data_IF_122599352301
#
_entry.id   IF_122599352301
#
_cell.length_a   1.000
_cell.length_b   1.000
_cell.length_c   1.000
_cell.angle_alpha   90.00
_cell.angle_beta   90.00
_cell.angle_gamma   90.00
#
_symmetry.space_group_name_H-M   'P 1'
#
loop_
_entity.id
_entity.type
_entity.pdbx_description
1 polymer ?
#
# COMPACT_ATOMS: atom_id res chain seq x y z
N UNK A 1 16.50 15.32 -5.88
CA UNK A 1 15.09 14.99 -5.54
C UNK A 1 15.41 14.27 -4.40
N UNK A 2 14.46 14.61 -3.67
CA UNK A 2 14.04 13.76 -2.68
C UNK A 2 12.56 12.93 -2.54
N UNK A 3 12.79 11.79 -1.86
CA UNK A 3 11.65 11.28 -1.00
C UNK A 3 11.16 11.54 0.18
N UNK A 4 9.52 12.06 0.65
CA UNK A 4 9.33 12.09 1.45
C UNK A 4 8.88 10.82 2.24
N UNK A 5 9.46 10.74 3.88
CA UNK A 5 9.45 9.95 4.50
C UNK A 5 8.68 9.73 5.55
N UNK A 6 7.38 9.06 6.07
CA UNK A 6 6.90 9.03 7.49
C UNK A 6 7.13 7.91 7.79
N UNK A 7 7.39 8.13 8.74
CA UNK A 7 7.30 6.79 10.16
C UNK A 7 5.70 6.29 10.30
N UNK A 8 5.93 5.30 11.33
CA UNK A 8 4.08 4.98 11.21
C UNK A 8 3.95 6.00 12.49
N UNK A 9 2.27 5.97 12.40
CA UNK A 9 1.59 6.69 13.72
C UNK A 9 2.23 6.07 14.83
N UNK A 10 2.48 7.01 15.73
CA UNK A 10 2.73 6.15 17.47
C UNK A 10 1.34 6.59 17.90
N UNK A 11 0.49 5.79 18.56
CA UNK A 11 -0.94 5.83 19.65
C UNK A 11 -1.08 7.16 20.74
N UNK A 12 -1.74 8.10 20.28
CA UNK A 12 -2.23 8.76 21.72
C UNK A 12 -3.39 8.14 22.12
N UNK A 13 -3.97 8.04 23.32
CA UNK A 13 -4.98 7.71 23.73
C UNK A 13 -6.28 8.32 23.06
N UNK A 14 -6.92 7.41 22.35
CA UNK A 14 -8.50 8.19 22.02
C UNK A 14 -9.71 7.12 22.47
N UNK A 15 -10.49 8.03 22.89
CA UNK A 15 -11.51 8.37 23.68
C UNK A 15 -12.76 8.16 22.68
N UNK A 16 -12.65 8.38 22.06
CA UNK A 16 -13.61 8.27 20.44
C UNK A 16 -13.51 6.96 19.39
N UNK A 17 -14.53 6.47 19.00
CA UNK A 17 -14.45 5.46 17.78
C UNK A 17 -13.96 6.01 16.76
N UNK A 18 -13.03 5.22 16.05
CA UNK A 18 -11.94 5.89 14.50
C UNK A 18 -13.72 6.18 13.53
N UNK A 19 -12.69 6.50 12.77
CA UNK A 19 -14.25 7.44 11.88
C UNK A 19 -14.54 6.35 10.84
N UNK A 20 -13.52 5.73 10.72
CA UNK A 20 -14.14 4.69 9.42
C UNK A 20 -14.89 3.80 10.09
N UNK A 21 -14.86 3.39 11.75
CA UNK A 21 -16.57 3.04 12.42
C UNK A 21 -17.83 3.76 12.51
N UNK A 22 -17.55 4.84 12.28
CA UNK A 22 -18.66 5.99 11.91
C UNK A 22 -19.76 5.29 11.25
N UNK A 23 -20.94 6.54 11.21
CA UNK A 23 -21.86 6.42 10.07
C UNK A 23 -21.61 5.95 8.39
N UNK A 24 -21.95 4.84 7.96
CA UNK A 24 -21.57 4.83 6.41
C UNK A 24 -21.92 5.71 5.64
N UNK A 25 -22.85 6.23 5.60
CA UNK A 25 -23.39 7.37 4.82
C UNK A 25 -22.63 8.75 4.76
N UNK A 26 -21.73 9.06 6.23
CA UNK A 26 -21.16 10.02 6.77
C UNK A 26 -19.71 10.15 6.02
N UNK A 27 -18.93 8.33 5.96
CA UNK A 27 -18.31 7.91 5.49
C UNK A 27 -18.32 7.99 3.66
N UNK A 28 -18.98 7.36 3.39
CA UNK A 28 -19.37 7.40 1.53
C UNK A 28 -19.84 8.90 0.97
N UNK A 29 -20.12 9.95 2.06
CA UNK A 29 -20.41 11.27 1.84
C UNK A 29 -18.84 11.88 1.65
N UNK A 30 -18.01 11.47 2.84
CA UNK A 30 -16.98 11.65 2.70
C UNK A 30 -15.65 11.67 1.96
N UNK A 31 -16.05 10.48 1.54
CA UNK A 31 -14.76 9.84 0.80
C UNK A 31 -15.01 10.37 -1.19
N UNK A 32 -16.29 10.46 -1.35
CA UNK A 32 -17.31 11.15 -2.57
C UNK A 32 -16.79 12.39 -2.63
N UNK A 33 -16.94 12.81 -1.41
CA UNK A 33 -15.84 14.71 -1.63
C UNK A 33 -14.66 14.60 -1.97
N UNK A 34 -14.08 13.70 -1.35
CA UNK A 34 -12.47 13.48 -1.45
C UNK A 34 -12.12 13.14 -2.71
N UNK A 35 -12.80 11.78 -3.29
CA UNK A 35 -12.51 11.44 -4.76
C UNK A 35 -12.50 12.89 -5.52
N UNK A 36 -13.87 13.81 -5.49
CA UNK A 36 -14.25 15.04 -6.41
C UNK A 36 -13.00 15.52 -6.65
N UNK A 37 -12.65 16.33 -5.07
CA UNK A 37 -11.56 16.90 -4.95
C UNK A 37 -10.44 16.39 -5.60
N UNK A 38 -9.64 15.31 -5.57
CA UNK A 38 -8.77 14.47 -6.02
C UNK A 38 -8.61 14.32 -8.07
N UNK A 39 -9.96 14.25 -8.12
CA UNK A 39 -10.57 13.78 -9.69
C UNK A 39 -9.33 14.66 -10.56
N UNK A 40 -8.71 15.92 -10.58
CA UNK A 40 -8.09 15.88 -11.54
C UNK A 40 -6.79 15.38 -11.72
N UNK A 41 -6.66 14.67 -10.76
CA UNK A 41 -5.10 13.55 -10.64
C UNK A 41 -5.85 12.04 -11.39
N UNK A 42 -7.22 11.92 -11.77
CA UNK A 42 -7.36 10.56 -12.22
C UNK A 42 -6.66 10.31 -13.79
N UNK A 43 -5.98 11.48 -14.68
CA UNK A 43 -5.64 11.41 -16.22
C UNK A 43 -4.10 10.71 -15.73
N UNK A 44 -3.74 10.89 -14.41
CA UNK A 44 -2.12 10.43 -13.96
C UNK A 44 -2.60 8.97 -13.54
N UNK A 45 -3.79 8.07 -13.60
CA UNK A 45 -4.17 6.63 -13.43
C UNK A 45 -3.11 5.91 -14.83
N UNK A 46 -3.33 6.18 -16.03
CA UNK A 46 -2.67 6.30 -17.52
C UNK A 46 -1.39 6.76 -17.24
N UNK A 47 -1.33 7.92 -17.02
CA UNK A 47 0.01 8.86 -17.34
C UNK A 47 1.00 9.09 -16.14
N UNK A 48 2.15 8.86 -16.74
CA UNK A 48 2.49 8.58 -18.11
C UNK A 48 2.74 7.35 -19.14
N UNK A 49 1.91 7.40 -20.19
CA UNK A 49 2.70 5.90 -21.48
C UNK A 49 3.87 5.33 -20.95
N UNK A 50 5.23 6.34 -21.11
CA UNK A 50 6.46 6.58 -21.55
C UNK A 50 7.40 6.72 -20.41
N UNK A 51 8.47 6.17 -20.30
CA UNK A 51 8.74 4.73 -20.74
C UNK A 51 8.12 3.62 -19.75
N UNK A 52 7.87 2.51 -21.08
CA UNK A 52 7.70 1.31 -20.75
C UNK A 52 9.13 0.13 -20.46
N UNK A 53 9.53 0.40 -19.02
CA UNK A 53 10.71 -0.32 -18.96
C UNK A 53 10.70 -2.07 -18.81
N UNK A 54 10.01 -2.33 -18.52
CA UNK A 54 9.78 -3.66 -18.05
C UNK A 54 9.12 -4.73 -20.06
N UNK A 55 8.82 -3.28 -20.77
CA UNK A 55 8.50 -3.91 -22.51
C UNK A 55 7.12 -4.68 -21.77
N UNK A 56 7.20 -6.01 -22.46
CA UNK A 56 5.36 -6.90 -22.27
C UNK A 56 4.83 -6.79 -21.02
N UNK A 57 5.33 -6.57 -19.54
CA UNK A 57 5.61 -6.43 -18.66
C UNK A 57 4.13 -5.22 -18.23
N UNK A 58 4.75 -4.40 -18.87
CA UNK A 58 4.14 -3.36 -18.47
C UNK A 58 2.11 -2.58 -18.93
N UNK A 59 1.64 -2.73 -18.21
CA UNK A 59 0.10 -2.29 -18.55
C UNK A 59 -0.54 -2.00 -19.72
N UNK A 60 0.23 -1.00 -20.11
CA UNK A 60 0.36 -0.11 -21.13
C UNK A 60 1.27 -0.22 -22.22
N UNK A 61 1.99 -1.36 -22.23
CA UNK A 61 3.01 -1.67 -23.48
C UNK A 61 1.85 -1.98 -24.45
N UNK A 62 2.31 -1.41 -25.49
CA UNK A 62 1.84 -1.61 -27.43
C UNK A 62 1.34 -2.89 -27.29
N UNK A 63 1.60 -4.37 -26.69
CA UNK A 63 1.53 -5.71 -27.40
C UNK A 63 0.05 -6.02 -27.57
N UNK A 64 -0.25 -7.07 -28.06
CA UNK A 64 -1.45 -7.71 -28.74
C UNK A 64 -2.68 -7.62 -27.10
N UNK A 65 -1.44 -8.69 -26.23
CA UNK A 65 -2.73 -8.58 -25.08
C UNK A 65 -3.16 -7.31 -24.16
N UNK A 66 -2.24 -7.11 -24.01
CA UNK A 66 -2.45 -5.23 -23.43
C UNK A 66 -3.39 -4.92 -24.43
N UNK A 67 -3.78 -4.69 -26.04
CA UNK A 67 -4.59 -3.78 -26.90
C UNK A 67 -5.55 -4.41 -26.75
N UNK A 68 -5.82 -5.89 -26.13
CA UNK A 68 -6.83 -6.84 -26.23
C UNK A 68 -7.56 -6.32 -24.90
N UNK A 69 -6.85 -6.53 -23.58
CA UNK A 69 -7.39 -5.57 -22.61
C UNK A 69 -7.97 -4.48 -22.37
N UNK A 70 -7.28 -3.64 -23.07
CA UNK A 70 -7.41 -2.05 -23.00
C UNK A 70 -8.74 -1.49 -23.89
N UNK A 71 -8.99 -2.75 -25.14
CA UNK A 71 -10.31 -2.25 -25.79
C UNK A 71 -11.34 -3.28 -25.12
N UNK A 72 -11.42 -4.28 -24.35
CA UNK A 72 -12.63 -4.39 -23.57
C UNK A 72 -12.82 -3.54 -22.55
N UNK A 73 -11.74 -2.97 -22.00
CA UNK A 73 -11.84 -2.10 -20.45
C UNK A 73 -12.98 -0.97 -21.63
N UNK A 74 -11.83 -0.28 -22.68
CA UNK A 74 -12.94 0.77 -23.38
C UNK A 74 -14.45 0.41 -23.46
N UNK A 75 -14.17 -0.58 -24.41
CA UNK A 75 -15.79 -1.57 -24.68
C UNK A 75 -16.63 -1.08 -23.16
N UNK A 76 -16.12 -2.11 -22.09
CA UNK A 76 -17.39 -2.03 -20.84
C UNK A 76 -17.28 -0.12 -20.36
N UNK A 77 -15.98 0.28 -20.64
CA UNK A 77 -16.21 2.42 -19.91
C UNK A 77 -17.41 2.64 -20.88
N UNK A 78 -17.68 3.00 -22.10
CA UNK A 78 -18.56 3.13 -22.93
C UNK A 78 -19.76 2.80 -22.66
N UNK A 79 -19.98 1.36 -22.66
CA UNK A 79 -21.43 0.80 -22.59
C UNK A 79 -21.91 1.28 -20.68
N UNK A 80 -20.95 0.54 -19.55
CA UNK A 80 -21.28 1.57 -18.45
C UNK A 80 -21.72 3.22 -18.44
N UNK A 81 -20.85 3.75 -18.69
CA UNK A 81 -21.48 5.48 -18.59
C UNK A 81 -22.85 5.41 -19.59
N UNK A 82 -23.16 4.35 -20.89
CA UNK A 82 -24.24 4.68 -21.49
C UNK A 82 -25.60 4.03 -20.17
N UNK A 83 -24.76 3.20 -19.98
CA UNK A 83 -26.31 2.43 -18.81
C UNK A 83 -25.97 3.72 -17.87
N UNK A 84 -25.49 4.33 -16.67
CA UNK A 84 -25.33 5.08 -15.45
C UNK A 84 -26.27 6.14 -16.02
N UNK A 85 -26.29 6.61 -17.48
CA UNK A 85 -26.85 8.26 -17.89
C UNK A 85 -28.26 7.80 -18.38
N UNK A 86 -28.23 6.19 -18.90
CA UNK A 86 -30.00 6.02 -19.16
C UNK A 86 -30.84 5.78 -17.87
N UNK A 87 -30.09 5.49 -16.80
CA UNK A 87 -31.18 5.14 -15.66
C UNK A 87 -31.80 6.12 -15.64
N UNK A 88 -31.82 7.37 -15.11
CA UNK A 88 -32.90 8.56 -14.36
C UNK A 88 -33.32 8.58 -15.58
N UNK A 89 -33.94 8.20 -16.98
CA UNK A 89 -34.74 8.71 -17.87
C UNK A 89 -35.75 7.55 -18.39
N UNK A 90 -35.40 5.67 -17.44
CA UNK A 90 -35.90 4.83 -17.33
C UNK A 90 -37.58 4.72 -16.27
N UNK A 91 -37.52 5.94 -15.58
CA UNK A 91 -38.39 6.34 -15.03
C UNK A 91 -39.92 6.35 -15.55
N UNK A 92 -39.93 6.64 -16.97
CA UNK A 92 -41.45 6.67 -17.85
C UNK A 92 -41.80 5.18 -17.92
N UNK A 93 -40.78 4.29 -18.46
CA UNK A 93 -40.78 2.96 -18.69
C UNK A 93 -41.68 2.05 -17.84
N UNK A 94 -42.67 1.03 -18.35
CA UNK A 94 -43.15 0.24 -17.50
C UNK A 94 -42.04 -1.07 -16.25
N UNK A 95 -42.38 -0.86 -15.43
CA UNK A 95 -40.96 -1.68 -14.34
C UNK A 95 -40.76 -3.17 -14.78
N UNK A 96 -41.35 -3.89 -15.30
CA UNK A 96 -40.98 -4.97 -16.07
C UNK A 96 -39.51 -4.89 -17.14
N UNK A 97 -40.15 -3.83 -18.05
CA UNK A 97 -38.97 -3.31 -19.24
C UNK A 97 -37.23 -2.94 -18.65
N UNK A 98 -38.26 -2.19 -16.90
CA UNK A 98 -36.84 -2.17 -16.32
C UNK A 98 -35.96 -2.76 -16.02
N UNK A 99 -36.69 -3.73 -15.21
CA UNK A 99 -36.05 -5.16 -15.10
C UNK A 99 -35.52 -5.56 -15.82
N UNK A 100 -35.85 -6.13 -17.23
CA UNK A 100 -35.20 -6.58 -18.07
C UNK A 100 -34.20 -6.25 -18.80
N UNK A 101 -34.14 -4.72 -19.30
CA UNK A 101 -33.30 -3.72 -19.53
C UNK A 101 -31.87 -4.03 -18.22
N UNK A 102 -32.20 -4.03 -17.37
CA UNK A 102 -30.74 -3.99 -16.19
C UNK A 102 -30.17 -4.88 -16.27
N UNK A 103 -31.24 -6.29 -16.08
CA UNK A 103 -30.96 -7.91 -16.51
C UNK A 103 -30.13 -8.16 -17.47
N UNK A 104 -30.52 -7.82 -19.04
CA UNK A 104 -29.63 -7.89 -20.20
C UNK A 104 -28.32 -7.01 -19.95
N UNK A 105 -28.24 -5.82 -19.18
CA UNK A 105 -26.90 -5.31 -19.56
C UNK A 105 -26.11 -5.97 -18.48
N UNK A 106 -26.40 -6.24 -17.14
CA UNK A 106 -25.55 -6.93 -16.18
C UNK A 106 -25.06 -8.61 -16.98
N UNK A 107 -26.20 -9.22 -17.85
CA UNK A 107 -25.15 -10.67 -18.18
C UNK A 107 -24.65 -9.88 -19.46
N UNK A 108 -24.34 -8.81 -20.24
CA UNK A 108 -23.64 -8.92 -21.25
C UNK A 108 -22.30 -7.77 -20.63
N UNK A 109 -22.72 -6.98 -19.68
CA UNK A 109 -21.34 -6.71 -18.86
C UNK A 109 -20.39 -7.91 -17.87
N UNK A 110 -21.14 -8.57 -17.68
CA UNK A 110 -20.37 -9.70 -17.28
C UNK A 110 -20.09 -10.83 -17.91
N UNK A 111 -20.55 -10.80 -19.15
CA UNK A 111 -19.78 -11.62 -20.49
C UNK A 111 -18.74 -10.93 -20.76
N UNK A 112 -18.42 -9.85 -20.80
CA UNK A 112 -17.15 -9.23 -21.41
C UNK A 112 -16.27 -9.02 -20.22
N UNK A 113 -17.03 -8.83 -18.78
CA UNK A 113 -15.90 -8.78 -17.77
C UNK A 113 -15.31 -10.50 -17.82
N UNK A 114 -16.06 -11.34 -18.15
CA UNK A 114 -15.59 -12.95 -17.81
C UNK A 114 -14.43 -13.05 -19.15
N UNK A 115 -14.23 -12.16 -20.23
CA UNK A 115 -13.16 -12.13 -21.06
C UNK A 115 -11.94 -11.78 -20.47
N UNK A 116 -12.02 -10.79 -19.98
CA UNK A 116 -11.18 -10.36 -19.39
C UNK A 116 -10.57 -10.82 -17.77
N UNK A 117 -11.01 -11.05 -17.17
CA UNK A 117 -11.19 -12.24 -15.64
C UNK A 117 -10.37 -13.59 -15.80
N UNK A 118 -11.27 -13.94 -17.24
CA UNK A 118 -10.49 -15.39 -17.53
C UNK A 118 -11.34 -16.72 -16.27
N UNK A 119 -10.26 -17.99 -16.30
CA UNK A 119 -10.12 -18.62 -15.45
C UNK A 119 -9.24 -18.34 -14.36
N UNK A 120 -9.13 -18.14 -12.95
CA UNK A 120 -8.43 -17.71 -12.46
C UNK A 120 -8.41 -19.50 -11.28
N UNK A 121 -7.83 -20.37 -10.90
CA UNK A 121 -8.13 -21.12 -9.69
C UNK A 121 -8.56 -20.72 -8.35
N UNK A 122 -8.37 -21.04 -7.68
CA UNK A 122 -8.71 -21.08 -6.56
C UNK A 122 -7.52 -21.18 -5.19
N UNK A 123 -6.63 -21.52 -5.40
CA UNK A 123 -5.06 -21.58 -4.95
C UNK A 123 -4.49 -19.79 -5.80
N UNK A 124 -5.26 -19.21 -6.31
CA UNK A 124 -4.55 -18.19 -7.17
C UNK A 124 -3.91 -18.54 -8.25
N UNK A 125 -3.50 -17.44 -9.11
CA UNK A 125 -2.48 -17.56 -10.22
C UNK A 125 -1.16 -17.82 -10.00
N UNK A 126 0.01 -18.54 -10.32
CA UNK A 126 0.99 -18.68 -10.26
C UNK A 126 2.12 -17.70 -11.05
N UNK A 127 3.28 -17.62 -10.83
CA UNK A 127 3.92 -16.45 -11.57
C UNK A 127 5.14 -17.67 -12.24
N UNK A 128 5.05 -17.19 -13.66
CA UNK A 128 5.83 -18.19 -14.50
C UNK A 128 6.79 -18.60 -14.24
N UNK A 129 7.48 -20.10 -14.23
CA UNK A 129 8.44 -20.65 -13.94
C UNK A 129 8.99 -20.37 -15.55
N UNK A 130 10.18 -20.36 -15.10
CA UNK A 130 11.52 -20.67 -16.56
C UNK A 130 12.83 -21.19 -16.33
N UNK A 131 13.82 -21.46 -17.38
CA UNK A 131 14.75 -22.32 -17.01
C UNK A 131 15.63 -20.86 -16.27
N UNK A 132 15.66 -19.80 -16.36
CA UNK A 132 16.54 -18.60 -15.19
C UNK A 132 15.70 -19.13 -13.86
N UNK A 133 14.21 -18.75 -13.82
CA UNK A 133 14.23 -18.45 -12.46
C UNK A 133 13.56 -20.50 -11.90
N UNK A 134 14.04 -20.83 -12.53
CA UNK A 134 14.77 -22.47 -11.98
C UNK A 134 15.81 -22.84 -11.71
N UNK A 135 16.74 -21.62 -11.86
CA UNK A 135 18.32 -21.58 -11.27
C UNK A 135 17.98 -20.60 -10.08
N UNK A 136 17.09 -20.04 -9.67
CA UNK A 136 16.96 -19.32 -8.61
C UNK A 136 17.75 -19.96 -7.22
N UNK A 137 18.14 -19.38 -6.17
CA UNK A 137 17.68 -19.90 -4.74
C UNK A 137 16.34 -20.32 -4.51
N UNK A 138 16.25 -21.14 -4.11
CA UNK A 138 15.06 -21.77 -3.09
C UNK A 138 14.48 -21.00 -1.98
N UNK A 139 13.89 -20.10 -1.62
CA UNK A 139 13.20 -19.93 -0.27
C UNK A 139 11.96 -20.76 -0.15
N UNK A 140 11.92 -21.74 0.39
CA UNK A 140 11.21 -22.73 0.15
C UNK A 140 9.94 -22.20 1.81
N UNK A 141 10.95 -21.68 2.19
CA UNK A 141 10.61 -21.11 3.80
C UNK A 141 9.91 -19.46 3.67
N UNK A 142 9.53 -18.71 2.52
CA UNK A 142 8.61 -18.07 2.50
C UNK A 142 7.39 -17.90 1.35
N UNK A 143 6.56 -17.54 1.66
CA UNK A 143 5.39 -17.58 0.86
C UNK A 143 4.72 -16.33 0.51
N UNK A 144 5.07 -15.82 -0.57
CA UNK A 144 4.63 -14.44 -1.47
C UNK A 144 3.26 -14.44 -2.15
N UNK A 145 2.56 -13.54 -1.53
CA UNK A 145 1.37 -13.61 -1.83
C UNK A 145 0.99 -11.89 -2.53
N UNK A 146 0.47 -12.07 -3.64
CA UNK A 146 0.09 -10.54 -3.99
C UNK A 146 -1.20 -10.83 -4.21
N UNK A 147 -2.09 -9.37 -4.26
CA UNK A 147 -3.54 -8.92 -4.54
C UNK A 147 -3.47 -7.67 -5.02
N UNK A 148 -3.89 -7.59 -6.41
CA UNK A 148 -4.47 -6.53 -7.28
C UNK A 148 -5.20 -5.89 -7.28
N UNK A 149 -5.68 -4.49 -7.68
CA UNK A 149 -6.42 -3.31 -7.53
C UNK A 149 -7.27 -3.29 -8.70
N UNK A 150 -8.30 -2.54 -8.90
CA UNK A 150 -9.37 -2.42 -9.96
C UNK A 150 -8.77 -2.36 -10.96
N UNK A 151 -9.68 -2.72 -12.33
CA UNK A 151 -9.59 -2.97 -13.21
C UNK A 151 -8.40 -4.09 -14.25
N UNK A 152 -7.92 -4.72 -13.45
CA UNK A 152 -7.15 -6.07 -13.64
C UNK A 152 -7.15 -7.13 -14.10
N UNK A 153 -7.49 -7.58 -15.65
CA UNK A 153 -7.95 -8.84 -16.25
C UNK A 153 -6.46 -10.06 -15.63
N UNK A 154 -6.72 -11.08 -16.15
CA UNK A 154 -5.96 -11.82 -15.83
C UNK A 154 -4.42 -12.13 -16.52
N UNK A 155 -4.24 -11.38 -17.82
CA UNK A 155 -3.45 -10.81 -18.39
C UNK A 155 -2.80 -9.95 -17.75
N UNK A 156 -3.20 -8.77 -17.20
CA UNK A 156 -2.28 -7.91 -15.97
C UNK A 156 -1.96 -8.04 -15.22
N UNK A 157 -2.85 -9.30 -14.18
CA UNK A 157 -2.22 -9.61 -13.23
C UNK A 157 -1.20 -10.97 -13.86
N UNK A 158 -1.11 -11.49 -14.53
CA UNK A 158 0.16 -12.76 -14.65
C UNK A 158 1.23 -11.38 -14.74
N UNK A 159 1.28 -10.72 -15.29
CA UNK A 159 2.11 -9.31 -15.79
C UNK A 159 2.81 -9.08 -14.51
N UNK A 160 2.04 -8.90 -13.19
CA UNK A 160 2.01 -7.72 -12.19
C UNK A 160 3.11 -9.17 -11.13
N UNK A 161 2.58 -10.67 -11.10
CA UNK A 161 3.46 -11.71 -10.53
C UNK A 161 4.79 -11.80 -10.67
N UNK A 162 4.55 -11.64 -12.21
CA UNK A 162 5.65 -12.55 -13.53
C UNK A 162 7.14 -11.20 -12.93
N UNK A 163 6.75 -9.91 -12.89
CA UNK A 163 7.15 -8.60 -12.66
C UNK A 163 7.76 -8.45 -10.83
N UNK A 164 6.84 -9.57 -9.94
CA UNK A 164 7.54 -9.23 -8.65
C UNK A 164 8.24 -10.46 -8.59
N UNK A 165 8.11 -11.87 -9.53
CA UNK A 165 8.96 -12.99 -9.50
C UNK A 165 9.95 -12.37 -10.03
N UNK A 166 10.36 -11.47 -11.16
CA UNK A 166 11.66 -11.54 -11.51
C UNK A 166 12.46 -10.32 -10.67
N UNK A 167 11.50 -9.26 -9.85
CA UNK A 167 12.37 -8.51 -9.04
C UNK A 167 12.96 -9.35 -7.55
N UNK A 168 12.51 -10.06 -7.38
CA UNK A 168 13.01 -10.45 -5.71
C UNK A 168 13.21 -11.85 -5.73
N UNK A 169 12.76 -12.34 -7.02
CA UNK A 169 13.50 -14.44 -7.57
C UNK A 169 12.42 -15.31 -6.34
N UNK A 170 11.28 -14.64 -6.10
CA UNK A 170 10.57 -16.11 -5.58
C UNK A 170 8.94 -15.99 -6.53
N UNK A 171 8.98 -17.30 -6.27
CA UNK A 171 7.49 -17.65 -6.59
C UNK A 171 6.33 -16.53 -5.78
N UNK A 172 6.01 -16.58 -6.79
CA UNK A 172 4.63 -15.29 -6.24
C UNK A 172 2.74 -15.52 -6.75
N UNK A 173 1.95 -15.54 -5.52
CA UNK A 173 0.30 -16.19 -5.81
C UNK A 173 0.03 -15.01 -5.78
N UNK A 174 -0.72 -14.53 -7.05
CA UNK A 174 -1.66 -13.49 -7.06
C UNK A 174 -2.78 -14.03 -6.76
N UNK A 175 -3.30 -13.25 -5.98
CA UNK A 175 -4.79 -13.84 -5.89
C UNK A 175 -5.60 -12.20 -6.43
N UNK A 176 -6.79 -12.88 -7.53
CA UNK A 176 -7.43 -11.83 -8.27
C UNK A 176 -8.47 -11.53 -7.80
N UNK A 177 -8.74 -9.59 -7.89
CA UNK A 177 -9.30 -8.93 -7.33
C UNK A 177 -10.16 -9.16 -8.66
N UNK A 178 -11.39 -9.36 -9.19
CA UNK A 178 -11.96 -9.78 -10.45
C UNK A 178 -12.73 -8.42 -10.59
N UNK A 179 -12.29 -7.64 -11.80
CA UNK A 179 -12.54 -6.43 -12.57
C UNK A 179 -14.11 -6.48 -12.81
N UNK A 180 -15.55 -5.71 -12.75
CA UNK A 180 -16.49 -5.60 -13.34
C UNK A 180 -16.49 -4.38 -14.55
N UNK A 181 -15.31 -3.62 -14.90
CA UNK A 181 -15.25 -2.47 -15.41
C UNK A 181 -14.83 -1.49 -14.66
N UNK A 182 -14.48 -0.74 -15.40
CA UNK A 182 -13.19 0.89 -14.09
C UNK A 182 -14.52 0.94 -13.89
N UNK A 183 -15.55 1.90 -14.49
CA UNK A 183 -16.66 2.56 -13.73
C UNK A 183 -17.25 1.62 -12.28
N UNK A 184 -17.98 0.55 -12.81
CA UNK A 184 -18.68 -0.71 -11.48
C UNK A 184 -17.23 -0.37 -10.47
N UNK A 185 -16.15 -0.75 -10.52
CA UNK A 185 -14.69 -0.85 -9.56
C UNK A 185 -14.49 -0.07 -9.01
N UNK A 186 -14.53 1.42 -9.59
CA UNK A 186 -14.69 2.73 -9.08
C UNK A 186 -15.83 3.00 -7.59
N UNK A 187 -16.94 2.74 -8.12
CA UNK A 187 -18.52 2.63 -7.54
C UNK A 187 -18.15 1.24 -6.58
N UNK A 188 -17.77 0.10 -6.46
CA UNK A 188 -17.44 -0.45 -5.97
C UNK A 188 -16.62 -0.21 -4.87
N UNK A 189 -15.48 0.38 -5.24
CA UNK A 189 -13.99 0.91 -4.16
C UNK A 189 -14.60 1.53 -3.02
N UNK A 190 -15.93 2.82 -3.56
CA UNK A 190 -16.24 3.46 -2.62
C UNK A 190 -16.92 3.17 -1.63
N UNK A 191 -17.82 1.94 -2.18
CA UNK A 191 -18.94 1.27 -1.45
C UNK A 191 -18.24 0.41 -0.16
N UNK A 192 -17.06 -0.48 -0.76
CA UNK A 192 -16.41 -0.91 0.04
C UNK A 192 -15.64 -0.02 1.00
N UNK A 193 -14.82 0.62 0.95
CA UNK A 193 -14.82 1.73 1.91
C UNK A 193 -14.87 1.94 2.88
N UNK A 194 -16.84 2.37 2.66
CA UNK A 194 -18.03 2.83 3.33
C UNK A 194 -18.32 2.25 4.15
N UNK A 195 -18.78 0.70 3.55
CA UNK A 195 -19.28 -0.37 4.25
C UNK A 195 -18.40 -1.40 4.71
N UNK A 196 -17.31 -1.53 4.57
CA UNK A 196 -16.36 -2.97 4.74
C UNK A 196 -16.67 -3.65 4.49
N UNK A 197 -17.46 -4.48 3.59
CA UNK A 197 -18.12 -5.44 2.88
C UNK A 197 -16.87 -6.79 2.11
N UNK A 198 -17.11 -7.45 2.54
CA UNK A 198 -16.02 -8.67 2.34
C UNK A 198 -16.73 -9.40 0.90
N UNK A 199 -15.87 -9.07 -0.05
CA UNK A 199 -15.75 -9.87 -1.12
C UNK A 199 -15.45 -11.48 -1.60
N UNK A 200 -15.41 -12.25 -2.54
CA UNK A 200 -14.77 -13.70 -2.64
C UNK A 200 -13.50 -13.66 -2.56
N UNK A 201 -12.63 -12.52 -3.21
CA UNK A 201 -11.61 -11.92 -3.07
C UNK A 201 -10.53 -12.06 -1.63
N UNK A 202 -11.30 -11.25 -0.94
CA UNK A 202 -10.77 -11.22 0.34
C UNK A 202 -10.70 -11.79 1.22
N UNK A 203 -11.86 -12.98 0.70
CA UNK A 203 -11.77 -14.85 1.42
C UNK A 203 -10.97 -15.65 1.15
N UNK A 204 -10.74 -15.72 -0.36
CA UNK A 204 -9.64 -16.30 -0.72
C UNK A 204 -8.06 -15.96 0.25
N UNK A 205 -7.90 -14.87 -0.16
CA UNK A 205 -6.56 -14.09 0.16
C UNK A 205 -6.20 -14.55 1.72
N UNK A 206 -7.39 -14.23 2.48
CA UNK A 206 -7.45 -14.30 3.77
C UNK A 206 -6.95 -16.28 4.08
N UNK A 207 -7.69 -16.80 3.24
CA UNK A 207 -7.25 -18.21 3.48
C UNK A 207 -5.95 -18.43 3.12
N UNK A 208 -5.46 -18.12 1.84
CA UNK A 208 -4.38 -18.03 1.41
C UNK A 208 -3.52 -17.99 2.55
N UNK A 209 -2.92 -16.35 3.29
CA UNK A 209 -2.23 -16.11 3.94
C UNK A 209 -2.54 -16.88 5.62
N UNK A 210 -3.74 -17.21 5.74
CA UNK A 210 -3.74 -18.39 7.05
C UNK A 210 -3.75 -19.39 6.85
N UNK A 211 -3.50 -20.07 5.73
CA UNK A 211 -2.97 -21.72 5.32
C UNK A 211 -1.02 -21.04 5.60
N UNK A 212 -0.78 -20.31 4.73
CA UNK A 212 0.65 -20.02 4.75
C UNK A 212 1.37 -19.77 6.09
N UNK A 213 0.82 -19.28 7.23
CA UNK A 213 1.37 -18.91 8.91
C UNK A 213 1.21 -20.16 8.95
N UNK A 214 0.22 -21.22 8.99
CA UNK A 214 0.05 -22.27 9.81
C UNK A 214 0.95 -23.42 9.07
N UNK A 215 1.80 -23.26 7.85
CA UNK A 215 1.94 -24.34 7.34
C UNK A 215 3.84 -24.44 8.04
N UNK A 216 3.92 -25.66 8.42
CA UNK A 216 5.51 -26.23 8.75
C UNK A 216 6.47 -25.98 8.21
N UNK A 217 7.35 -25.14 8.26
CA UNK A 217 8.82 -24.56 7.55
C UNK A 217 8.14 -23.26 7.21
N UNK A 218 7.12 -22.56 6.89
CA UNK A 218 7.19 -21.37 6.49
C UNK A 218 7.47 -20.30 7.80
N UNK A 219 8.54 -19.42 7.36
CA UNK A 219 8.90 -18.58 8.35
C UNK A 219 9.06 -17.05 7.82
N UNK A 220 8.18 -16.92 6.86
CA UNK A 220 7.65 -15.38 6.13
C UNK A 220 6.43 -15.63 5.67
N UNK A 221 5.72 -14.93 5.44
CA UNK A 221 4.74 -14.67 4.38
C UNK A 221 4.95 -12.96 3.78
N UNK A 222 4.86 -12.85 2.72
CA UNK A 222 5.08 -11.65 2.91
C UNK A 222 3.69 -11.32 1.47
N UNK A 223 3.15 -10.35 2.00
CA UNK A 223 1.79 -10.04 1.66
C UNK A 223 2.17 -8.45 0.90
N UNK A 224 2.10 -8.61 -0.57
CA UNK A 224 1.96 -7.02 -1.27
C UNK A 224 0.93 -7.16 -1.90
N UNK A 225 0.14 -4.84 -1.80
CA UNK A 225 -1.15 -4.94 -2.15
C UNK A 225 -1.22 -3.96 -3.06
N UNK A 226 -1.73 -3.55 -3.92
CA UNK A 226 -1.55 -2.82 -5.27
C UNK A 226 -3.15 -2.02 -4.80
N UNK A 227 -3.23 -0.27 -4.95
CA UNK A 227 -4.81 0.04 -6.00
C UNK A 227 -5.60 0.08 -4.21
N UNK A 228 -6.64 -0.74 -4.69
CA UNK A 228 -7.81 -1.20 -3.85
C UNK A 228 -7.35 -2.41 -3.04
N UNK A 229 -6.23 -2.90 -3.42
CA UNK A 229 -6.05 -4.28 -2.59
C UNK A 229 -5.30 -4.07 -1.11
N UNK A 230 -5.07 -2.68 -1.34
CA UNK A 230 -5.00 -2.10 -0.02
C UNK A 230 -5.91 -1.78 0.77
N UNK A 231 -7.67 -1.41 0.19
CA UNK A 231 -8.65 -1.66 1.33
C UNK A 231 -8.85 -3.47 1.54
N UNK A 232 -8.85 -3.80 0.83
CA UNK A 232 -9.05 -5.45 1.17
C UNK A 232 -7.71 -6.06 1.69
N UNK A 233 -6.48 -5.69 1.76
CA UNK A 233 -5.72 -6.15 2.65
C UNK A 233 -5.95 -5.51 4.48
N UNK A 234 -6.08 -4.43 4.59
CA UNK A 234 -6.81 -3.88 5.83
C UNK A 234 -7.64 -4.47 6.12
N UNK A 235 -8.85 -4.94 5.69
CA UNK A 235 -9.60 -5.93 6.47
C UNK A 235 -9.21 -7.18 6.71
N UNK A 236 -8.56 -7.48 5.74
CA UNK A 236 -7.84 -9.08 5.53
C UNK A 236 -6.65 -9.62 6.96
N UNK A 237 -6.00 -7.99 7.29
CA UNK A 237 -4.97 -8.19 8.60
C UNK A 237 -5.99 -7.78 9.58
N UNK A 238 -7.20 -7.16 9.88
CA UNK A 238 -8.31 -6.83 10.68
C UNK A 238 -9.05 -8.38 11.28
N UNK A 239 -9.29 -9.34 10.16
CA UNK A 239 -9.47 -10.51 10.44
C UNK A 239 -8.59 -11.98 11.23
N UNK A 240 -7.24 -11.10 10.48
CA UNK A 240 -6.22 -12.32 11.11
C UNK A 240 -5.88 -12.10 12.34
N UNK A 241 -5.90 -10.33 13.00
CA UNK A 241 -5.18 -10.07 14.01
C UNK A 241 -6.72 -10.32 15.38
N UNK A 242 -7.69 -11.26 14.91
CA UNK A 242 -8.43 -11.60 15.34
C UNK A 242 -8.73 -13.10 15.38
N UNK A 243 -7.90 -13.85 15.03
CA UNK A 243 -7.83 -15.27 14.63
C UNK A 243 -6.75 -16.02 14.39
N UNK A 244 -5.78 -15.06 14.58
CA UNK A 244 -4.19 -15.84 14.60
C UNK A 244 -3.70 -15.55 15.45
N UNK A 245 -2.87 -16.41 16.28
CA UNK A 245 -1.67 -16.31 17.23
C UNK A 245 -0.93 -15.13 16.84
N UNK A 246 -0.12 -14.79 17.94
CA UNK A 246 0.57 -12.81 17.28
C UNK A 246 1.77 -13.67 17.26
N UNK A 247 2.55 -14.76 17.70
CA UNK A 247 4.04 -15.58 17.03
C UNK A 247 3.81 -15.59 15.60
N UNK A 248 2.63 -16.14 15.31
CA UNK A 248 2.92 -16.62 13.74
C UNK A 248 2.67 -15.06 13.02
N UNK A 249 1.61 -14.05 13.83
CA UNK A 249 1.61 -13.01 13.13
C UNK A 249 3.02 -12.09 12.81
N UNK A 250 4.04 -12.64 13.54
CA UNK A 250 5.11 -11.72 13.51
C UNK A 250 5.86 -11.88 12.16
N UNK A 251 5.18 -13.26 11.35
CA UNK A 251 6.02 -13.69 10.66
C UNK A 251 5.58 -13.06 8.97
N UNK A 252 4.49 -12.33 9.24
CA UNK A 252 4.02 -11.49 8.42
C UNK A 252 4.59 -10.06 7.57
N UNK A 253 4.51 -9.89 6.77
CA UNK A 253 5.68 -8.57 6.46
C UNK A 253 4.50 -7.84 5.19
N UNK A 254 4.11 -6.57 5.22
CA UNK A 254 3.21 -5.99 4.50
C UNK A 254 4.27 -4.91 3.59
N UNK A 255 3.36 -4.78 2.18
CA UNK A 255 4.21 -3.77 1.49
C UNK A 255 2.79 -3.22 0.58
N UNK A 256 2.69 -2.19 -0.05
CA UNK A 256 1.41 -1.81 -0.72
C UNK A 256 2.44 -0.59 -1.33
N UNK A 257 1.35 -0.62 -2.56
CA UNK A 257 1.98 0.63 -3.62
C UNK A 257 0.56 1.01 -3.69
N UNK A 258 0.30 2.32 -4.27
CA UNK A 258 -0.64 3.29 -4.07
C UNK A 258 -2.02 2.96 -3.48
N UNK A 259 -1.70 2.45 -1.92
CA UNK A 259 -2.78 2.19 -1.47
C UNK A 259 -4.26 2.77 -1.30
N UNK A 260 -5.39 2.37 -1.61
CA UNK A 260 -6.84 3.33 -1.47
C UNK A 260 -7.22 2.94 -0.08
N UNK A 261 -6.32 2.58 0.84
CA UNK A 261 -7.73 2.21 2.01
C UNK A 261 -7.61 3.78 2.90
N UNK A 262 -8.27 3.69 3.70
CA UNK A 262 -9.00 4.84 4.40
C UNK A 262 -8.34 4.51 5.79
N UNK A 263 -8.02 3.36 6.09
CA UNK A 263 -7.32 2.90 7.30
C UNK A 263 -6.40 2.11 7.20
N UNK A 264 -5.49 1.77 8.13
CA UNK A 264 -5.00 0.27 8.23
C UNK A 264 -4.23 -0.09 9.70
N UNK A 265 -4.78 -0.64 10.18
CA UNK A 265 -4.54 -1.25 11.50
C UNK A 265 -3.31 -2.03 11.66
N UNK A 266 -2.44 -1.72 12.92
CA UNK A 266 -1.43 -2.41 13.26
C UNK A 266 -1.31 -2.57 14.56
N UNK A 267 -2.21 -3.04 15.69
CA UNK A 267 -2.37 -2.32 16.76
C UNK A 267 -0.58 -2.97 17.70
N UNK A 268 -0.71 -2.08 18.86
CA UNK A 268 0.34 -2.59 19.82
C UNK A 268 -0.69 -3.43 20.90
N UNK A 269 1.00 -4.36 21.30
CA UNK A 269 0.22 -4.85 22.66
C UNK A 269 1.47 -4.61 23.62
N UNK A 270 0.37 -4.06 24.36
CA UNK A 270 1.48 -3.65 26.03
C UNK A 270 0.68 -5.32 26.76
N UNK A 271 1.84 -5.90 27.60
CA UNK A 271 1.74 -6.75 28.67
C UNK A 271 0.78 -5.99 29.66
N UNK A 272 -0.15 -6.21 29.97
CA UNK A 272 -0.44 -5.41 31.48
C UNK A 272 -0.44 -6.28 32.06
N UNK A 273 0.55 -6.14 32.93
CA UNK A 273 0.84 -7.12 34.60
C UNK A 273 -0.27 -7.44 34.69
N UNK A 274 -1.19 -8.94 35.23
CA UNK A 274 -2.26 -9.03 35.69
C UNK A 274 -2.76 -8.63 37.26
N UNK A 275 -3.12 -7.87 37.34
CA UNK A 275 -3.24 -6.88 39.01
C UNK A 275 -2.66 -5.52 38.68
N UNK A 276 -2.40 -4.92 37.52
CA UNK A 276 -2.42 -3.44 37.67
C UNK A 276 -3.71 -2.95 37.10
N UNK A 277 -3.96 -2.07 37.85
CA UNK A 277 -5.71 -1.03 38.02
C UNK A 277 -5.00 -0.69 36.88
N UNK A 278 -6.67 -0.24 36.31
CA UNK A 278 -7.05 0.82 35.32
C UNK A 278 -6.46 2.47 36.01
N UNK A 279 -4.98 2.83 36.16
CA UNK A 279 -4.14 3.92 36.89
C UNK A 279 -3.12 3.72 37.33
N UNK A 280 -2.66 2.60 37.42
CA UNK A 280 -1.39 2.72 37.30
C UNK A 280 -0.20 3.13 36.26
N UNK A 281 0.22 4.14 36.22
CA UNK A 281 0.94 4.89 35.33
C UNK A 281 2.57 3.40 35.47
N UNK A 282 2.29 3.29 34.44
CA UNK A 282 3.95 1.99 33.38
C UNK A 282 5.06 2.45 33.99
N UNK A 283 5.70 2.22 35.15
CA UNK A 283 7.30 2.49 35.57
C UNK A 283 7.89 2.35 34.47
N UNK A 284 8.60 3.46 34.12
CA UNK A 284 9.44 3.51 32.91
C UNK A 284 10.93 2.90 33.27
N UNK A 285 10.78 1.81 33.38
CA UNK A 285 12.41 1.29 33.49
C UNK A 285 12.24 -0.20 33.47
N UNK A 286 12.58 -0.93 32.19
CA UNK A 286 13.39 -2.38 32.48
C UNK A 286 12.39 -3.21 31.21
N UNK A 287 11.56 -2.57 30.50
CA UNK A 287 11.41 -3.32 29.17
C UNK A 287 11.56 -2.38 28.30
N UNK A 288 12.68 -1.96 27.66
CA UNK A 288 13.04 -1.32 26.03
C UNK A 288 13.14 -2.40 25.16
N UNK A 289 12.08 -3.27 24.90
CA UNK A 289 11.72 -4.47 23.76
C UNK A 289 11.19 -4.06 22.75
N UNK A 290 12.48 -3.60 21.68
CA UNK A 290 11.95 -3.99 20.43
C UNK A 290 10.72 -4.26 19.96
N UNK A 291 10.02 -3.81 18.68
CA UNK A 291 9.15 -3.49 17.94
C UNK A 291 7.73 -4.05 18.68
N UNK A 292 7.25 -3.52 19.49
CA UNK A 292 5.81 -4.11 20.15
C UNK A 292 4.58 -4.03 19.29
N UNK A 293 4.68 -4.18 18.02
CA UNK A 293 3.54 -4.39 16.66
C UNK A 293 3.64 -5.82 16.43
N UNK A 294 1.77 -5.82 16.42
CA UNK A 294 1.42 -7.15 15.99
C UNK A 294 2.39 -7.52 14.44
N UNK A 295 2.00 -6.63 13.35
CA UNK A 295 3.22 -6.63 12.20
C UNK A 295 4.00 -6.45 12.67
N UNK A 296 5.57 -6.90 12.13
CA UNK A 296 6.52 -6.51 12.20
C UNK A 296 7.24 -5.42 11.08
N UNK A 297 6.30 -5.13 9.87
CA UNK A 297 6.82 -4.70 8.81
C UNK A 297 5.55 -4.42 7.96
N UNK A 298 5.24 -3.23 8.15
CA UNK A 298 4.08 -2.13 6.76
C UNK A 298 5.11 -1.39 6.40
N UNK A 299 5.35 -1.15 4.97
CA UNK A 299 5.49 -0.18 3.94
C UNK A 299 4.49 0.20 2.78
N UNK A 300 4.32 1.28 3.21
CA UNK A 300 3.56 1.90 1.85
C UNK A 300 4.52 2.80 1.08
N UNK A 301 4.34 2.34 -0.34
CA UNK A 301 4.75 3.02 -1.20
C UNK A 301 4.25 3.95 -1.79
N UNK A 302 4.21 5.30 -2.20
CA UNK A 302 3.45 6.16 -2.67
C UNK A 302 4.09 7.26 -3.85
N UNK A 303 3.32 7.66 -5.30
CA UNK A 303 3.94 8.36 -5.77
C UNK A 303 2.84 9.66 -5.64
N UNK A 304 3.88 11.29 -5.35
CA UNK A 304 2.85 12.47 -4.99
C UNK A 304 2.05 12.68 -5.85
N UNK A 305 1.71 12.30 -7.24
CA UNK A 305 0.67 12.62 -8.19
C UNK A 305 -0.28 11.36 -8.55
N UNK A 306 -0.12 10.38 -7.80
CA UNK A 306 -1.29 9.47 -8.17
C UNK A 306 -2.88 10.07 -7.16
N UNK A 307 -3.70 9.66 -8.37
CA UNK A 307 -5.01 9.79 -7.74
C UNK A 307 -5.14 8.79 -6.42
N UNK A 308 -5.04 7.51 -6.38
CA UNK A 308 -5.20 6.46 -5.65
C UNK A 308 -4.57 7.12 -4.34
N UNK A 309 -2.82 7.25 -4.51
CA UNK A 309 -2.06 7.70 -3.50
C UNK A 309 -3.24 9.22 -2.39
N UNK A 310 -3.51 9.93 -3.43
CA UNK A 310 -3.63 10.89 -2.48
C UNK A 310 -5.05 10.69 -2.12
N UNK A 311 -6.13 10.03 -2.86
CA UNK A 311 -7.53 9.66 -2.33
C UNK A 311 -7.27 8.74 -0.97
N UNK A 312 -6.31 7.89 -1.33
CA UNK A 312 -5.90 7.32 0.45
C UNK A 312 -4.80 7.40 0.94
N UNK A 313 -3.95 6.29 0.96
CA UNK A 313 -2.70 6.63 1.97
C UNK A 313 -2.08 8.25 2.23
N UNK A 314 -1.95 8.67 1.38
CA UNK A 314 -1.62 10.11 1.66
C UNK A 314 -2.24 11.22 2.15
N UNK A 315 -4.08 11.18 1.82
CA UNK A 315 -4.83 11.78 2.51
C UNK A 315 -4.45 11.38 4.22
N UNK A 316 -4.66 10.24 3.98
CA UNK A 316 -4.77 9.64 5.83
C UNK A 316 -3.96 9.60 6.92
N UNK A 317 -2.84 9.16 6.32
CA UNK A 317 -1.46 9.24 7.11
C UNK A 317 -1.01 10.44 6.97
N UNK A 318 -1.39 11.81 6.12
CA UNK A 318 -0.53 12.97 6.70
C UNK A 318 -1.25 13.86 7.71
N UNK A 319 -2.14 13.30 8.11
CA UNK A 319 -2.93 14.13 9.02
C UNK A 319 -2.44 13.73 10.37
N UNK A 320 -1.77 14.69 11.11
CA UNK A 320 -1.48 14.07 12.69
C UNK A 320 -2.82 14.81 13.19
N UNK A 321 -4.19 14.01 12.95
CA UNK A 321 -4.97 14.77 13.38
C UNK A 321 -5.27 14.95 14.75
N UNK A 322 -4.96 16.10 15.72
CA UNK A 322 -5.38 16.30 16.87
C UNK A 322 -6.98 15.61 17.30
N UNK A 323 -7.75 15.50 16.39
CA UNK A 323 -9.04 14.69 16.02
C UNK A 323 -8.93 13.22 16.80
N UNK A 324 -9.16 13.07 17.61
CA UNK A 324 -9.31 11.42 18.26
C UNK A 324 -10.11 10.83 17.31
N UNK A 325 -11.32 11.10 16.08
CA UNK A 325 -11.45 10.07 15.28
C UNK A 325 -11.25 9.99 14.68
N UNK A 326 -9.86 10.49 13.63
CA UNK A 326 -9.34 10.41 12.42
C UNK A 326 -8.38 9.08 12.17
N UNK A 327 -9.30 8.16 11.24
CA UNK A 327 -8.30 7.08 10.79
C UNK A 327 -7.04 6.93 11.27
N UNK A 328 -6.80 5.74 12.08
CA UNK A 328 -5.23 5.51 11.98
C UNK A 328 -4.61 4.75 10.65
N UNK A 329 -3.55 5.01 10.19
CA UNK A 329 -2.75 4.40 9.25
C UNK A 329 -1.25 4.25 9.77
N UNK A 330 -1.25 2.74 9.74
CA UNK A 330 0.30 2.01 11.05
C UNK A 330 0.86 1.85 9.26
N UNK A 331 2.18 2.33 9.76
CA UNK A 331 3.33 1.57 8.64
C UNK A 331 4.20 3.18 8.40
N UNK A 332 5.34 2.78 7.37
CA UNK A 332 5.93 3.20 6.70
C UNK A 332 5.62 3.79 5.70
N UNK A 333 5.44 5.16 5.42
CA UNK A 333 5.30 5.73 4.17
C UNK A 333 6.68 6.30 2.85
N UNK A 334 6.54 5.69 1.65
CA UNK A 334 7.88 6.23 1.02
C UNK A 334 7.34 7.36 0.25
N UNK A 335 6.78 8.66 0.33
CA UNK A 335 6.12 9.85 -0.90
C UNK A 335 7.15 9.44 -1.72
N UNK A 336 7.13 9.53 -3.26
CA UNK A 336 7.99 9.23 -4.11
C UNK A 336 7.43 10.80 -4.83
N UNK A 337 7.98 11.72 -5.37
CA UNK A 337 7.36 13.22 -6.35
C UNK A 337 7.36 11.86 -8.05
N UNK A 338 6.42 11.94 -8.12
CA UNK A 338 6.20 11.24 -9.17
C UNK A 338 4.52 10.83 -9.72
N UNK A 339 4.15 10.81 -11.35
CA UNK A 339 2.94 10.72 -11.42
C UNK A 339 2.89 8.97 -11.63
N UNK A 340 1.80 8.80 -12.08
CA UNK A 340 1.45 7.49 -12.85
C UNK A 340 0.90 6.04 -11.03
N UNK A 341 -0.04 5.36 -11.94
CA UNK A 341 -0.89 4.41 -11.07
C UNK A 341 -0.82 3.19 -10.90
N UNK A 342 -0.50 2.59 -12.46
CA UNK A 342 -0.05 1.01 -12.76
C UNK A 342 0.96 0.66 -12.32
N UNK A 343 0.63 -0.60 -11.92
CA UNK A 343 1.97 -1.37 -10.68
C UNK A 343 3.25 -1.66 -11.28
N UNK A 344 3.22 -2.31 -12.12
CA UNK A 344 4.36 -2.54 -13.23
C UNK A 344 5.40 -0.85 -13.70
N UNK A 345 4.07 -0.52 -14.76
CA UNK A 345 5.11 0.93 -15.40
C UNK A 345 5.41 1.83 -13.69
N UNK A 346 4.42 2.19 -13.16
CA UNK A 346 4.92 3.47 -13.08
C UNK A 346 5.03 3.10 -11.62
N UNK A 347 5.12 1.91 -10.77
CA UNK A 347 5.39 1.96 -9.59
C UNK A 347 6.86 0.88 -9.68
N UNK A 348 6.93 -0.17 -10.54
CA UNK A 348 8.10 -1.36 -10.12
C UNK A 348 9.26 -0.76 -10.70
N UNK A 349 8.98 -0.53 -12.34
CA UNK A 349 9.41 0.22 -12.92
C UNK A 349 10.53 1.23 -12.61
N UNK A 350 9.85 2.18 -11.94
CA UNK A 350 10.73 3.60 -10.86
C UNK A 350 10.96 3.18 -9.60
N UNK A 351 11.18 2.14 -8.86
CA UNK A 351 11.20 1.61 -8.10
C UNK A 351 12.20 0.65 -7.80
N UNK A 352 11.77 -0.35 -8.88
CA UNK A 352 13.03 -1.54 -8.76
C UNK A 352 13.27 -1.74 -10.56
N UNK A 353 13.86 -1.02 -10.73
CA UNK A 353 14.12 -0.88 -12.38
C UNK A 353 14.89 -2.57 -12.76
N UNK A 354 14.48 -3.04 -13.88
CA UNK A 354 15.22 -4.13 -14.47
C UNK A 354 16.10 -3.38 -14.97
N UNK A 355 17.29 -4.51 -15.38
CA UNK A 355 18.34 -4.67 -16.60
C UNK A 355 17.67 -4.87 -17.90
N UNK A 356 18.70 -4.96 -18.93
CA UNK A 356 17.68 -4.58 -20.15
C UNK A 356 17.38 -6.26 -20.50
N UNK A 357 17.87 -7.21 -19.76
CA UNK A 357 17.77 -8.73 -19.90
C UNK A 357 15.58 -8.63 -19.58
N UNK A 358 15.23 -7.80 -18.29
CA UNK A 358 14.29 -7.79 -17.75
C UNK A 358 14.38 -9.15 -16.83
N UNK A 359 15.61 -9.61 -16.22
CA UNK A 359 15.60 -10.63 -15.45
C UNK A 359 16.48 -10.09 -13.65
N UNK A 360 17.01 -9.23 -13.82
CA UNK A 360 17.77 -8.53 -12.54
C UNK A 360 17.26 -7.13 -11.88
N UNK A 361 17.04 -6.92 -10.85
CA UNK A 361 17.39 -4.85 -10.53
C UNK A 361 18.74 -5.04 -11.17
N UNK A 362 18.40 -3.57 -11.87
CA UNK A 362 19.71 -3.23 -12.44
C UNK A 362 20.62 -2.62 -10.97
N UNK A 363 21.71 -2.32 -11.30
CA UNK A 363 22.36 -1.87 -10.27
C UNK A 363 21.61 0.04 -10.38
N UNK A 364 21.90 0.66 -9.38
CA UNK A 364 21.38 1.71 -8.97
C UNK A 364 22.26 2.80 -9.40
N UNK A 365 21.55 3.70 -9.97
CA UNK A 365 22.48 4.90 -10.89
C UNK A 365 21.80 6.02 -10.05
N UNK A 366 22.36 7.22 -10.32
CA UNK A 366 22.12 8.76 -9.68
C UNK A 366 20.77 9.12 -9.64
N UNK A 367 19.29 9.67 -9.34
CA UNK A 367 18.53 9.71 -9.41
C UNK A 367 17.13 8.59 -9.17
N UNK A 368 17.64 7.67 -9.05
CA UNK A 368 16.99 6.39 -9.01
C UNK A 368 16.52 6.51 -7.51
N UNK A 369 15.23 5.97 -7.43
CA UNK A 369 14.16 6.35 -6.22
C UNK A 369 15.14 5.86 -5.27
N UNK A 370 15.91 4.45 -5.08
CA UNK A 370 16.27 3.88 -3.82
C UNK A 370 17.46 4.83 -3.67
N UNK A 371 18.15 5.22 -4.39
CA UNK A 371 19.60 6.24 -4.25
C UNK A 371 18.81 7.80 -3.59
N UNK A 372 17.55 8.07 -3.87
CA UNK A 372 16.66 9.57 -2.79
C UNK A 372 17.36 9.41 -1.78
N UNK A 373 17.33 11.22 -1.45
CA UNK A 373 17.63 11.57 -0.21
C UNK A 373 16.02 11.34 0.29
N UNK A 374 16.46 11.17 1.47
CA UNK A 374 14.82 11.11 2.54
C UNK A 374 14.78 12.59 3.37
N UNK A 375 13.80 12.75 3.13
CA UNK A 375 13.46 14.26 3.78
C UNK A 375 11.96 13.28 4.80
N UNK A 376 12.10 13.76 6.25
CA UNK A 376 11.04 13.38 7.07
C UNK A 376 9.67 14.71 6.44
N UNK A 377 8.96 13.75 6.39
CA UNK A 377 7.67 14.53 6.11
C UNK A 377 7.21 15.41 7.81
N UNK A 378 6.19 16.40 7.36
CA UNK A 378 5.89 17.33 8.57
C UNK A 378 5.09 16.41 9.66
N UNK A 379 5.02 17.00 10.85
CA UNK A 379 4.46 16.28 11.88
C UNK A 379 4.81 15.22 12.56
N UNK A 380 6.29 15.28 12.81
CA UNK A 380 7.49 14.26 13.56
C UNK A 380 6.62 13.93 14.99
N UNK A 381 5.79 14.89 16.05
CA UNK A 381 5.90 14.30 17.00
C UNK A 381 5.16 12.96 17.38
N UNK A 382 4.03 12.60 16.37
CA UNK A 382 2.97 11.80 16.89
C UNK A 382 3.56 10.23 15.72
N UNK A 383 4.46 10.81 16.12
CA UNK A 383 5.32 8.93 14.77
C UNK A 383 6.54 8.95 15.23
N UNK A 384 6.91 7.59 14.50
CA UNK A 384 7.57 6.70 15.12
C UNK A 384 9.00 7.48 14.22
N UNK A 385 10.16 7.93 15.22
CA UNK A 385 11.16 8.10 14.48
C UNK A 385 12.16 7.45 13.63
N UNK A 386 12.82 8.21 12.87
CA UNK A 386 14.65 7.38 12.12
C UNK A 386 14.45 6.56 12.54
N UNK A 387 14.93 6.21 13.88
CA UNK A 387 15.65 5.27 14.63
C UNK A 387 14.75 4.29 14.94
N UNK A 388 13.79 4.14 14.80
CA UNK A 388 12.65 3.28 15.16
C UNK A 388 12.53 2.34 14.25
N UNK A 389 12.43 2.99 12.70
CA UNK A 389 12.47 2.60 11.73
C UNK A 389 13.47 1.74 11.24
N UNK A 390 14.52 2.30 11.29
CA UNK A 390 15.78 1.65 11.07
C UNK A 390 16.07 0.58 11.68
N UNK A 391 15.75 0.39 13.10
CA UNK A 391 15.75 -0.83 14.38
C UNK A 391 14.99 -1.86 13.62
N UNK A 392 13.85 -1.41 12.37
CA UNK A 392 13.14 -2.36 12.28
C UNK A 392 13.50 -3.21 10.98
N UNK A 393 14.28 -2.04 10.28
CA UNK A 393 14.65 -2.20 8.83
C UNK A 393 16.18 -3.26 9.04
N UNK A 394 16.66 -2.94 9.91
CA UNK A 394 18.33 -3.60 9.71
C UNK A 394 18.27 -4.87 10.55
N UNK A 395 17.00 -4.85 11.73
CA UNK A 395 17.12 -6.16 12.62
C UNK A 395 18.46 -6.50 12.64
N UNK A 396 18.55 -5.60 14.21
CA UNK A 396 19.76 -5.54 15.10
C UNK A 396 21.35 -4.68 15.13
N UNK A 397 21.19 -3.28 14.98
CA UNK A 397 22.29 -2.46 15.50
C UNK A 397 22.70 -2.39 17.00
N UNK A 398 23.77 -3.11 17.60
CA UNK A 398 23.90 -2.87 18.88
C UNK A 398 24.17 -1.49 19.76
N UNK A 399 24.19 -1.47 20.91
CA UNK A 399 23.89 0.18 21.35
C UNK A 399 25.61 1.01 21.03
N UNK A 400 26.12 0.13 20.60
CA UNK A 400 27.45 1.14 20.06
C UNK A 400 27.52 1.91 19.34
N UNK A 401 26.43 1.58 18.56
CA UNK A 401 26.55 2.66 16.91
C UNK A 401 25.62 4.03 17.73
N UNK A 402 25.39 4.04 18.38
CA UNK A 402 24.31 4.82 19.20
C UNK A 402 25.12 6.53 19.57
N UNK A 403 25.08 7.74 18.64
CA UNK A 403 26.15 8.63 19.18
C UNK A 403 24.22 9.71 19.44
N UNK A 404 24.42 10.01 21.19
CA UNK A 404 23.73 10.76 21.38
C UNK A 404 22.93 11.66 20.50
N UNK A 405 22.26 12.01 19.62
CA UNK A 405 21.29 12.70 19.15
C UNK A 405 21.51 14.56 20.20
N UNK A 406 22.34 15.06 19.23
CA UNK A 406 22.59 16.72 20.29
C UNK A 406 21.88 17.04 20.14
N UNK A 407 20.53 17.13 21.36
CA UNK A 407 19.73 17.97 21.59
C UNK A 407 20.93 19.01 21.32
N UNK A 408 20.22 19.99 20.40
CA UNK A 408 21.12 21.47 20.57
C UNK A 408 19.79 22.27 21.31
N UNK A 409 19.96 22.09 22.85
CA UNK A 409 19.72 23.02 23.89
C UNK A 409 19.79 24.01 23.79
N UNK A 410 19.50 24.85 22.89
CA UNK A 410 19.79 26.29 22.69
C UNK A 410 18.88 27.03 24.07
N UNK A 411 19.30 27.40 24.72
CA UNK A 411 19.06 27.79 26.32
C UNK A 411 18.30 29.38 25.36
N UNK A 412 16.98 29.46 26.11
CA UNK A 412 16.14 30.75 26.17
C UNK A 412 16.58 31.17 27.03
N UNK A 413 17.30 32.55 26.50
CA UNK A 413 17.55 33.91 27.49
C UNK A 413 16.88 34.48 26.69
N UNK A 414 15.82 35.61 27.53
CA UNK A 414 15.06 36.44 27.45
C UNK A 414 15.84 38.18 27.71
N UNK A 415 15.41 38.63 26.12
CA UNK A 415 14.66 40.26 26.65
C UNK A 415 15.20 40.82 24.97
N UNK A 416 14.54 41.72 25.05
CA UNK A 416 14.56 43.23 23.85
C UNK A 416 13.55 42.89 22.65
N UNK A 417 12.54 43.70 22.75
CA UNK A 417 11.70 44.41 21.63
C UNK A 417 12.33 44.76 20.27
N UNK A 418 11.82 44.35 19.10
CA UNK A 418 11.01 45.20 18.58
C UNK A 418 9.93 44.77 17.02
N UNK A 419 9.35 44.80 16.88
CA UNK A 419 8.32 45.56 15.73
C UNK A 419 8.56 44.51 14.47
N UNK A 420 7.35 44.01 13.83
CA UNK A 420 6.49 43.35 12.58
C UNK A 420 6.71 44.26 11.56
N UNK A 421 7.06 43.71 10.11
CA UNK A 421 6.29 42.17 10.11
C UNK A 421 6.38 41.40 9.18
N UNK A 422 4.99 39.85 8.71
CA UNK A 422 4.93 39.45 7.88
C UNK A 422 5.96 39.59 6.54
N UNK A 423 6.75 38.37 6.30
CA UNK A 423 7.54 37.45 5.50
C UNK A 423 6.81 35.75 5.24
N UNK A 424 6.28 35.02 4.59
CA UNK A 424 5.87 33.59 4.61
C UNK A 424 7.30 33.11 4.79
N UNK A 425 7.65 32.15 5.81
CA UNK A 425 9.30 31.65 5.75
C UNK A 425 8.31 30.37 5.61
N UNK A 426 8.94 29.50 4.36
CA UNK A 426 8.93 28.80 3.78
C UNK A 426 9.42 28.11 4.64
N UNK A 427 8.90 26.55 5.80
CA UNK A 427 9.84 26.10 6.47
C UNK A 427 11.01 24.88 5.58
N UNK A 428 11.94 25.04 6.34
CA UNK A 428 12.78 24.01 5.77
C UNK A 428 13.04 23.18 6.42
N UNK A 429 12.10 21.87 5.79
CA UNK A 429 12.48 20.72 5.75
C UNK A 429 13.46 20.08 5.83
N UNK A 430 13.47 19.52 6.91
CA UNK A 430 14.93 18.75 7.65
C UNK A 430 15.40 17.37 6.52
N UNK A 431 16.81 17.72 5.84
CA UNK A 431 16.91 16.48 5.70
C UNK A 431 17.79 15.23 6.71
N UNK A 432 17.02 14.18 6.65
CA UNK A 432 17.68 13.21 7.73
C UNK A 432 19.34 13.02 7.57
N UNK A 433 20.21 13.00 8.33
CA UNK A 433 21.65 12.80 8.11
C UNK A 433 21.90 11.58 9.18
N UNK A 434 23.45 10.45 8.92
CA UNK A 434 24.15 9.67 9.48
C UNK A 434 25.20 10.46 9.34
N UNK A 435 26.32 11.07 10.35
CA UNK A 435 27.52 11.48 10.50
C UNK A 435 27.79 12.49 9.40
N UNK A 436 26.80 13.66 8.97
CA UNK A 436 26.58 14.68 8.01
C UNK A 436 26.08 13.66 6.56
N UNK A 437 26.14 12.60 6.42
CA UNK A 437 25.75 11.99 4.93
C UNK A 437 24.29 11.79 4.96
N UNK A 438 23.34 12.36 3.68
CA UNK A 438 21.63 11.90 4.12
C UNK A 438 21.40 10.89 4.15
N UNK A 439 20.02 10.09 4.50
CA UNK A 439 19.36 8.93 4.23
C UNK A 439 19.07 9.26 3.03
N UNK A 440 19.41 7.43 2.72
CA UNK A 440 18.35 7.58 1.67
C UNK A 440 17.32 6.01 1.56
N UNK A 441 16.33 5.89 0.54
CA UNK A 441 15.38 5.18 0.28
C UNK A 441 15.83 4.08 0.87
N UNK A 442 16.94 3.15 -0.33
CA UNK A 442 17.52 2.29 0.29
C UNK A 442 18.08 1.50 1.52
N UNK A 443 18.27 2.45 2.66
CA UNK A 443 18.73 2.02 3.73
C UNK A 443 17.24 2.19 4.49
N UNK A 444 16.45 2.21 4.57
CA UNK A 444 15.20 2.06 5.18
C UNK A 444 14.29 1.38 4.30
N UNK A 445 14.00 1.35 3.31
CA UNK A 445 13.59 0.10 2.73
C UNK A 445 13.75 -1.62 3.22
N UNK A 446 12.57 -2.01 3.80
CA UNK A 446 13.19 -3.16 3.78
C UNK A 446 12.81 -4.00 2.77
N UNK A 447 11.90 -3.71 1.75
CA UNK A 447 11.29 -4.29 0.65
C UNK A 447 12.51 -4.69 -0.20
N UNK A 448 13.69 -3.28 -0.91
CA UNK A 448 14.83 -3.16 -1.31
C UNK A 448 15.32 -4.54 -0.88
N UNK A 449 16.05 -4.92 0.11
CA UNK A 449 16.50 -6.20 1.20
C UNK A 449 16.08 -7.52 0.03
N UNK A 450 15.13 -7.49 -0.42
CA UNK A 450 14.90 -8.53 -0.93
C UNK A 450 15.17 -8.80 -2.65
N UNK A 451 15.71 -7.63 -3.20
CA UNK A 451 15.73 -8.13 -4.67
C UNK A 451 16.86 -8.33 -5.20
N UNK A 452 16.84 -9.39 -6.35
CA UNK A 452 17.67 -10.30 -7.19
C UNK A 452 17.91 -11.50 -5.95
N UNK A 453 16.90 -12.08 -5.17
CA UNK A 453 16.94 -13.16 -4.06
C UNK A 453 17.29 -12.93 -3.16
N UNK A 454 18.17 -12.00 -2.70
CA UNK A 454 18.96 -11.69 -1.56
C UNK A 454 17.56 -11.77 -0.38
N UNK A 455 17.49 -11.74 0.96
CA UNK A 455 17.08 -11.59 2.03
C UNK A 455 17.56 -10.81 3.19
N UNK A 456 16.37 -9.60 3.49
CA UNK A 456 17.35 -8.42 4.67
C UNK A 456 17.57 -9.39 5.94
N UNK A 457 18.31 -8.32 6.60
CA UNK A 457 18.59 -8.89 7.91
C UNK A 457 17.46 -10.03 8.69
N UNK A 458 17.97 -10.70 9.38
CA UNK A 458 17.12 -11.54 10.24
C UNK A 458 17.00 -10.74 11.42
N UNK A 459 15.50 -10.54 12.05
CA UNK A 459 15.65 -10.16 13.48
C UNK A 459 15.78 -11.36 14.28
N UNK A 460 17.61 -11.64 14.72
CA UNK A 460 17.65 -12.70 15.96
C UNK A 460 16.54 -12.45 17.51
#
# INVERSE_FOLDING_TARGET
MAVKFYGSQTTSETVAPLSYTGSPWKLFLFDSLLFLRWSPYLINIVLPLWPCLSHGLDELYPSLPNIYDILLHTILVVAQSFFLISLPFLITVPFVFYIFYIGLFLALNTSVCKLLNGNIPEDGLKSTEDDHSATWRRHDDESWIFLNGVAVGKHWLQSNIDRISRTFHRPVVGVHNRTNGIIFDVIQCLIQRALLYSNSNIRQCHVLIKRALYAPGIKKVVLILHSQGGIEGGMILDWLYDEVPHDLLKQLEVYTFGNAANHFNNPYRVHIPVGAGAGSEPTSTHLQTRNKRTVTHIEHYANSEDFVSRWGVLHFMRKVTEDPLANRFMGSVFERPGRGHQFNQHYLDNMFPLDPTGRFVRRLADGDFMEMDVRIGDGTEAREGLDQTLDATSGSIGPEARIPSSRSSVRTESQVKASRPEGTRISEVEVARTNGVPWKVKDLSRLWGYCNGDSPAAML
#
